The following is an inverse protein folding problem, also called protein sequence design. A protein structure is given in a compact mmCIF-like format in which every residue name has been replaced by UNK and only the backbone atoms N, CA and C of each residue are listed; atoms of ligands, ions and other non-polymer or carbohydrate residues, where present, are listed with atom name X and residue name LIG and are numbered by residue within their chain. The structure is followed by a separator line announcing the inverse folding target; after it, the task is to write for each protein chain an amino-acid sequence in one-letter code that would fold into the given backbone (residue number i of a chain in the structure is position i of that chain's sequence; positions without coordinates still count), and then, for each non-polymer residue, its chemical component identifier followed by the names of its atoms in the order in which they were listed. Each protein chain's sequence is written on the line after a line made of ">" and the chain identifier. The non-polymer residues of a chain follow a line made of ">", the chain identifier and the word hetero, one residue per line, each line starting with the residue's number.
data_IF_481778671423
#
_entry.id   IF_481778671423
#
_cell.length_a   1.000
_cell.length_b   1.000
_cell.length_c   1.000
_cell.angle_alpha   90.00
_cell.angle_beta   90.00
_cell.angle_gamma   90.00
#
_symmetry.space_group_name_H-M   'P 1'
#
loop_
_entity.id
_entity.type
_entity.pdbx_description
1 polymer ?
2 water ?
#
# COMPACT_ATOMS: atom_id res chain seq x y z
N UNK A 17 -5.11 -7.56 7.32
CA UNK A 17 -5.69 -6.38 6.65
C UNK A 17 -4.61 -5.42 6.18
N UNK A 18 -3.57 -5.24 7.00
CA UNK A 18 -2.43 -4.39 6.68
C UNK A 18 -2.68 -2.88 6.78
N UNK A 19 -1.84 -2.07 6.15
CA UNK A 19 -1.97 -0.62 6.21
C UNK A 19 -0.97 0.17 5.35
N UNK A 20 -1.30 1.44 5.06
CA UNK A 20 -0.44 2.28 4.23
C UNK A 20 0.64 3.06 4.99
N UNK A 21 0.22 3.84 5.98
CA UNK A 21 1.15 4.66 6.79
C UNK A 21 2.11 3.83 7.66
N UNK A 22 2.08 2.51 7.54
CA UNK A 22 2.95 1.69 8.38
C UNK A 22 4.42 1.76 8.02
N UNK A 23 4.81 2.80 7.29
CA UNK A 23 6.21 2.96 6.90
C UNK A 23 6.52 4.24 6.14
N UNK A 24 6.23 5.40 6.74
CA UNK A 24 6.52 6.67 6.08
C UNK A 24 8.07 6.81 5.98
N UNK A 25 8.73 5.85 5.33
CA UNK A 25 10.21 5.86 5.18
C UNK A 25 10.67 5.70 3.72
N UNK A 26 11.95 5.39 3.54
CA UNK A 26 12.56 5.22 2.21
C UNK A 26 12.36 3.83 1.59
N UNK A 27 12.27 3.82 0.26
CA UNK A 27 12.06 2.60 -0.55
C UNK A 27 12.74 1.33 -0.05
N UNK A 28 11.96 0.28 0.14
CA UNK A 28 12.47 -1.01 0.61
C UNK A 28 13.32 -1.68 -0.45
N UNK A 29 14.30 -2.45 0.01
CA UNK A 29 15.22 -3.19 -0.86
C UNK A 29 14.40 -4.13 -1.75
N UNK A 30 14.86 -4.35 -2.98
CA UNK A 30 14.18 -5.21 -3.95
C UNK A 30 14.65 -6.67 -4.00
N UNK A 31 13.70 -7.60 -3.94
CA UNK A 31 13.98 -9.04 -3.98
C UNK A 31 13.24 -9.72 -5.12
N UNK A 32 13.99 -10.37 -6.01
CA UNK A 32 13.41 -11.05 -7.16
C UNK A 32 13.03 -12.52 -6.99
N UNK A 33 13.41 -13.12 -5.87
CA UNK A 33 13.08 -14.52 -5.63
C UNK A 33 12.90 -14.77 -4.16
N UNK A 34 12.32 -15.90 -3.82
CA UNK A 34 12.10 -16.23 -2.42
C UNK A 34 13.40 -16.51 -1.68
N UNK A 35 14.33 -17.22 -2.31
CA UNK A 35 15.60 -17.55 -1.67
C UNK A 35 16.35 -16.31 -1.15
N UNK A 36 16.57 -15.34 -2.03
CA UNK A 36 17.27 -14.12 -1.66
C UNK A 36 16.66 -13.50 -0.41
N UNK A 37 15.33 -13.52 -0.34
CA UNK A 37 14.61 -12.95 0.79
C UNK A 37 14.72 -13.86 2.00
N UNK A 38 14.62 -15.16 1.78
CA UNK A 38 14.74 -16.14 2.86
C UNK A 38 16.11 -16.00 3.51
N UNK A 39 17.10 -15.63 2.70
CA UNK A 39 18.46 -15.44 3.18
C UNK A 39 18.52 -14.13 3.97
N UNK A 40 18.29 -13.03 3.27
CA UNK A 40 18.33 -11.69 3.86
C UNK A 40 17.68 -11.64 5.24
N UNK A 41 16.62 -12.42 5.42
CA UNK A 41 15.88 -12.46 6.68
C UNK A 41 16.60 -13.33 7.72
N UNK A 42 16.96 -14.55 7.35
CA UNK A 42 17.66 -15.45 8.26
C UNK A 42 18.91 -14.76 8.82
N UNK A 43 19.58 -14.00 7.97
CA UNK A 43 20.77 -13.28 8.38
C UNK A 43 20.38 -12.21 9.39
N UNK A 44 19.30 -11.49 9.12
CA UNK A 44 18.84 -10.46 10.04
C UNK A 44 18.63 -11.10 11.41
N UNK A 45 18.26 -12.38 11.40
CA UNK A 45 18.00 -13.13 12.63
C UNK A 45 19.30 -13.49 13.34
N UNK A 46 20.33 -13.82 12.57
CA UNK A 46 21.64 -14.15 13.14
C UNK A 46 22.38 -12.93 13.63
N UNK A 47 21.68 -11.81 13.76
CA UNK A 47 22.27 -10.57 14.23
C UNK A 47 21.21 -9.75 14.98
N UNK A 48 20.04 -10.36 15.16
CA UNK A 48 18.93 -9.71 15.85
C UNK A 48 17.98 -10.78 16.36
N UNK A 49 18.52 -11.94 16.71
CA UNK A 49 17.71 -13.03 17.19
C UNK A 49 17.10 -12.88 18.57
N UNK A 50 16.11 -12.00 18.70
CA UNK A 50 15.44 -11.81 19.97
C UNK A 50 14.20 -12.70 19.95
N UNK A 51 13.16 -12.33 20.68
CA UNK A 51 11.95 -13.15 20.67
C UNK A 51 11.05 -12.83 19.48
N UNK A 52 10.84 -11.53 19.24
CA UNK A 52 10.02 -11.10 18.12
C UNK A 52 10.58 -11.58 16.78
N UNK A 53 11.84 -11.22 16.49
CA UNK A 53 12.47 -11.64 15.25
C UNK A 53 12.40 -13.15 15.09
N UNK A 54 12.27 -13.86 16.20
CA UNK A 54 12.15 -15.32 16.17
C UNK A 54 10.74 -15.70 15.80
N UNK A 55 9.76 -15.08 16.46
CA UNK A 55 8.36 -15.38 16.18
C UNK A 55 8.02 -15.05 14.73
N UNK A 56 8.30 -13.82 14.31
CA UNK A 56 8.00 -13.41 12.94
C UNK A 56 8.72 -14.23 11.87
N UNK A 57 9.97 -14.61 12.12
CA UNK A 57 10.69 -15.43 11.16
C UNK A 57 9.91 -16.74 11.11
N UNK A 58 9.33 -17.10 12.25
CA UNK A 58 8.55 -18.32 12.34
C UNK A 58 7.28 -18.19 11.51
N UNK A 59 6.63 -17.04 11.58
CA UNK A 59 5.41 -16.81 10.81
C UNK A 59 5.76 -16.75 9.32
N UNK A 60 6.91 -16.15 9.03
CA UNK A 60 7.40 -16.02 7.66
C UNK A 60 7.49 -17.39 6.99
N UNK A 61 7.98 -18.38 7.74
CA UNK A 61 8.11 -19.73 7.22
C UNK A 61 6.78 -20.45 6.98
N UNK A 62 5.76 -20.11 7.76
CA UNK A 62 4.44 -20.72 7.60
C UNK A 62 4.00 -20.40 6.19
N UNK A 63 4.09 -19.12 5.85
CA UNK A 63 3.73 -18.62 4.54
C UNK A 63 4.45 -19.38 3.44
N UNK A 64 5.77 -19.52 3.59
CA UNK A 64 6.56 -20.25 2.60
C UNK A 64 6.06 -21.68 2.45
N UNK A 65 5.58 -22.26 3.54
CA UNK A 65 5.06 -23.61 3.44
C UNK A 65 3.88 -23.59 2.46
N UNK A 66 2.98 -22.63 2.64
CA UNK A 66 1.82 -22.50 1.76
C UNK A 66 2.27 -22.22 0.32
N UNK A 67 3.31 -21.42 0.18
CA UNK A 67 3.85 -21.09 -1.15
C UNK A 67 4.31 -22.36 -1.86
N UNK A 68 4.92 -23.26 -1.10
CA UNK A 68 5.39 -24.51 -1.67
C UNK A 68 4.23 -25.39 -2.13
N UNK A 69 3.11 -25.30 -1.40
CA UNK A 69 1.93 -26.08 -1.74
C UNK A 69 1.03 -25.37 -2.75
N UNK A 70 1.57 -24.31 -3.34
CA UNK A 70 0.86 -23.50 -4.33
C UNK A 70 -0.50 -22.99 -3.88
N UNK A 71 -0.66 -22.83 -2.57
CA UNK A 71 -1.90 -22.33 -1.98
C UNK A 71 -1.67 -20.81 -1.85
N UNK A 72 -1.39 -20.17 -2.98
CA UNK A 72 -1.09 -18.75 -3.01
C UNK A 72 -2.13 -17.81 -2.41
N UNK A 73 -3.40 -18.06 -2.71
CA UNK A 73 -4.47 -17.21 -2.20
C UNK A 73 -4.37 -17.10 -0.68
N UNK A 74 -4.17 -18.24 -0.03
CA UNK A 74 -4.05 -18.28 1.42
C UNK A 74 -2.73 -17.65 1.87
N UNK A 75 -1.66 -17.90 1.12
CA UNK A 75 -0.36 -17.34 1.43
C UNK A 75 -0.49 -15.82 1.50
N UNK A 76 -1.28 -15.26 0.59
CA UNK A 76 -1.49 -13.83 0.54
C UNK A 76 -2.24 -13.30 1.77
N UNK A 77 -3.22 -14.04 2.26
CA UNK A 77 -3.99 -13.62 3.44
C UNK A 77 -3.19 -13.66 4.72
N UNK A 78 -2.37 -14.69 4.88
CA UNK A 78 -1.55 -14.80 6.08
C UNK A 78 -0.47 -13.73 6.09
N UNK A 79 0.06 -13.44 4.92
CA UNK A 79 1.11 -12.45 4.77
C UNK A 79 0.58 -11.04 5.06
N UNK A 80 -0.61 -10.74 4.57
CA UNK A 80 -1.21 -9.42 4.78
C UNK A 80 -1.63 -9.18 6.22
N UNK A 81 -1.80 -10.26 6.99
CA UNK A 81 -2.17 -10.05 8.38
C UNK A 81 -0.91 -9.88 9.24
N UNK A 82 0.18 -10.55 8.90
CA UNK A 82 1.41 -10.38 9.68
C UNK A 82 1.76 -8.91 9.60
N UNK A 83 1.60 -8.32 8.41
CA UNK A 83 1.87 -6.91 8.19
C UNK A 83 0.93 -6.01 8.98
N UNK A 84 -0.26 -6.52 9.30
CA UNK A 84 -1.23 -5.74 10.04
C UNK A 84 -0.95 -5.69 11.54
N UNK A 85 -0.30 -6.72 12.06
CA UNK A 85 0.02 -6.78 13.49
C UNK A 85 0.84 -5.55 13.87
N UNK A 86 0.31 -4.73 14.78
CA UNK A 86 0.98 -3.50 15.24
C UNK A 86 2.22 -3.82 16.07
N UNK A 87 2.45 -5.10 16.31
CA UNK A 87 3.59 -5.52 17.10
C UNK A 87 4.77 -5.86 16.21
N UNK A 88 4.56 -5.79 14.90
CA UNK A 88 5.61 -6.10 13.94
C UNK A 88 6.66 -4.98 13.95
N UNK A 89 7.94 -5.33 14.13
CA UNK A 89 9.03 -4.35 14.17
C UNK A 89 9.30 -3.71 12.82
N UNK A 90 9.60 -2.41 12.83
CA UNK A 90 9.86 -1.64 11.61
C UNK A 90 10.69 -2.34 10.54
N UNK A 91 11.89 -2.82 10.91
CA UNK A 91 12.76 -3.51 9.94
C UNK A 91 12.22 -4.79 9.33
N UNK A 92 11.31 -5.46 10.03
CA UNK A 92 10.72 -6.70 9.52
C UNK A 92 9.53 -6.46 8.62
N UNK A 93 9.14 -5.20 8.47
CA UNK A 93 8.00 -4.84 7.64
C UNK A 93 8.35 -4.99 6.16
N UNK A 94 9.53 -4.55 5.79
CA UNK A 94 9.94 -4.65 4.40
C UNK A 94 10.14 -6.10 3.95
N UNK A 95 10.44 -7.00 4.87
CA UNK A 95 10.62 -8.41 4.50
C UNK A 95 9.31 -9.03 4.02
N UNK A 96 8.26 -8.79 4.78
CA UNK A 96 6.94 -9.32 4.45
C UNK A 96 6.38 -8.64 3.21
N UNK A 97 6.56 -7.34 3.08
CA UNK A 97 6.03 -6.67 1.91
C UNK A 97 6.64 -7.31 0.67
N UNK A 98 7.93 -7.69 0.76
CA UNK A 98 8.62 -8.32 -0.36
C UNK A 98 8.05 -9.71 -0.63
N UNK A 99 7.64 -10.39 0.44
CA UNK A 99 7.05 -11.72 0.32
C UNK A 99 5.71 -11.61 -0.41
N UNK A 100 4.89 -10.65 0.03
CA UNK A 100 3.57 -10.43 -0.57
C UNK A 100 3.70 -10.21 -2.07
N UNK A 101 4.74 -9.47 -2.47
CA UNK A 101 4.95 -9.21 -3.88
C UNK A 101 5.23 -10.50 -4.64
N UNK A 102 6.11 -11.35 -4.11
CA UNK A 102 6.42 -12.64 -4.76
C UNK A 102 5.13 -13.46 -4.85
N UNK A 103 4.43 -13.56 -3.73
CA UNK A 103 3.18 -14.29 -3.68
C UNK A 103 2.15 -13.82 -4.72
N UNK A 104 1.89 -12.51 -4.76
CA UNK A 104 0.94 -11.94 -5.71
C UNK A 104 1.37 -12.23 -7.16
N UNK A 105 2.68 -12.22 -7.39
CA UNK A 105 3.22 -12.53 -8.70
C UNK A 105 2.80 -13.97 -9.02
N UNK A 106 3.09 -14.90 -8.11
CA UNK A 106 2.71 -16.29 -8.36
C UNK A 106 1.20 -16.43 -8.51
N UNK A 107 0.45 -15.68 -7.73
CA UNK A 107 -1.00 -15.77 -7.84
C UNK A 107 -1.47 -15.31 -9.23
N UNK A 108 -0.97 -14.16 -9.70
CA UNK A 108 -1.39 -13.66 -11.00
C UNK A 108 -1.03 -14.61 -12.14
N UNK A 109 0.16 -15.19 -12.06
CA UNK A 109 0.64 -16.11 -13.08
C UNK A 109 -0.24 -17.34 -13.19
N UNK A 110 -0.65 -17.87 -12.05
CA UNK A 110 -1.49 -19.04 -12.03
C UNK A 110 -2.90 -18.77 -12.51
N UNK A 111 -3.34 -17.51 -12.41
CA UNK A 111 -4.68 -17.15 -12.86
C UNK A 111 -4.64 -16.70 -14.31
N UNK A 112 -3.46 -16.28 -14.76
CA UNK A 112 -3.28 -15.82 -16.14
C UNK A 112 -1.99 -16.44 -16.69
N UNK A 113 -2.00 -17.76 -16.89
CA UNK A 113 -0.81 -18.47 -17.39
C UNK A 113 -0.10 -17.74 -18.54
N UNK A 114 -0.86 -17.09 -19.40
CA UNK A 114 -0.29 -16.35 -20.53
C UNK A 114 0.86 -15.45 -20.07
N UNK A 115 0.80 -15.00 -18.83
CA UNK A 115 1.81 -14.12 -18.26
C UNK A 115 3.20 -14.74 -18.11
N UNK A 116 3.26 -16.05 -17.93
CA UNK A 116 4.53 -16.75 -17.74
C UNK A 116 5.62 -16.43 -18.77
N UNK A 117 5.26 -16.36 -20.04
CA UNK A 117 6.28 -16.08 -21.05
C UNK A 117 6.01 -14.81 -21.85
N UNK A 118 6.02 -13.67 -21.18
CA UNK A 118 5.77 -12.41 -21.86
C UNK A 118 6.72 -11.32 -21.43
N UNK A 119 7.14 -10.49 -22.39
CA UNK A 119 8.04 -9.40 -22.00
C UNK A 119 7.20 -8.30 -21.36
N UNK A 120 7.85 -7.42 -20.63
CA UNK A 120 7.16 -6.33 -19.95
C UNK A 120 6.17 -5.57 -20.82
N UNK A 121 6.57 -5.23 -22.04
CA UNK A 121 5.69 -4.48 -22.93
C UNK A 121 4.36 -5.19 -23.17
N UNK A 122 4.40 -6.50 -23.39
CA UNK A 122 3.17 -7.24 -23.64
C UNK A 122 2.34 -7.37 -22.37
N UNK A 123 3.03 -7.46 -21.24
CA UNK A 123 2.34 -7.59 -19.95
C UNK A 123 1.58 -6.30 -19.69
N UNK A 124 2.20 -5.17 -20.01
CA UNK A 124 1.55 -3.88 -19.82
C UNK A 124 0.27 -3.82 -20.67
N UNK A 125 0.29 -4.42 -21.86
CA UNK A 125 -0.91 -4.39 -22.69
C UNK A 125 -2.07 -5.05 -21.98
N UNK A 126 -1.85 -6.22 -21.42
CA UNK A 126 -2.91 -6.90 -20.70
C UNK A 126 -3.43 -6.07 -19.53
N UNK A 127 -2.53 -5.36 -18.86
CA UNK A 127 -2.88 -4.54 -17.71
C UNK A 127 -3.82 -3.38 -18.08
N UNK A 128 -3.74 -2.92 -19.32
CA UNK A 128 -4.57 -1.81 -19.78
C UNK A 128 -5.92 -2.13 -20.40
N UNK A 129 -6.11 -3.38 -20.83
CA UNK A 129 -7.34 -3.82 -21.48
C UNK A 129 -8.68 -3.24 -20.98
N UNK A 130 -9.38 -3.98 -20.13
CA UNK A 130 -10.67 -3.56 -19.57
C UNK A 130 -10.35 -2.43 -18.61
N UNK A 131 -9.57 -1.46 -19.12
CA UNK A 131 -9.02 -0.30 -18.40
C UNK A 131 -9.04 -0.18 -16.88
N UNK A 132 -10.15 0.27 -16.28
CA UNK A 132 -10.01 0.34 -14.81
C UNK A 132 -9.65 -1.06 -14.27
N UNK A 133 -10.39 -2.05 -14.75
CA UNK A 133 -10.19 -3.42 -14.33
C UNK A 133 -8.84 -3.89 -14.87
N UNK A 134 -8.31 -4.95 -14.27
CA UNK A 134 -7.02 -5.48 -14.70
C UNK A 134 -5.81 -4.64 -14.33
N UNK A 135 -6.01 -3.50 -13.67
CA UNK A 135 -4.86 -2.69 -13.28
C UNK A 135 -4.05 -3.41 -12.20
N UNK A 136 -4.71 -4.33 -11.49
CA UNK A 136 -4.04 -5.08 -10.43
C UNK A 136 -2.90 -5.92 -11.00
N UNK A 137 -3.07 -6.37 -12.24
CA UNK A 137 -2.10 -7.20 -12.92
C UNK A 137 -0.72 -6.56 -12.99
N UNK A 138 -0.65 -5.26 -12.75
CA UNK A 138 0.62 -4.56 -12.78
C UNK A 138 1.57 -5.13 -11.70
N UNK A 139 1.00 -5.81 -10.70
CA UNK A 139 1.77 -6.35 -9.59
C UNK A 139 2.66 -7.54 -9.98
N UNK A 140 2.47 -8.03 -11.19
CA UNK A 140 3.25 -9.15 -11.69
C UNK A 140 4.67 -8.69 -12.07
N UNK A 141 4.87 -7.39 -12.30
CA UNK A 141 6.18 -6.86 -12.68
C UNK A 141 7.08 -6.51 -11.50
N UNK A 142 6.51 -6.42 -10.30
CA UNK A 142 7.31 -6.03 -9.15
C UNK A 142 8.44 -6.98 -8.79
N UNK A 143 8.15 -8.28 -8.66
CA UNK A 143 9.21 -9.22 -8.31
C UNK A 143 10.11 -9.64 -9.45
N UNK A 144 9.98 -8.96 -10.59
CA UNK A 144 10.83 -9.27 -11.75
C UNK A 144 12.24 -8.80 -11.47
N UNK A 145 13.15 -9.01 -12.42
CA UNK A 145 14.53 -8.57 -12.25
C UNK A 145 14.58 -7.11 -12.61
N UNK A 146 15.51 -6.40 -11.98
CA UNK A 146 15.68 -4.97 -12.20
C UNK A 146 15.85 -4.58 -13.66
N UNK A 147 16.15 -5.53 -14.53
CA UNK A 147 16.36 -5.19 -15.93
C UNK A 147 15.22 -5.62 -16.84
N UNK A 148 14.21 -6.25 -16.23
CA UNK A 148 13.08 -6.74 -16.97
C UNK A 148 12.15 -5.66 -17.53
N UNK A 149 12.16 -4.48 -16.93
CA UNK A 149 11.31 -3.41 -17.42
C UNK A 149 12.09 -2.16 -17.81
N UNK A 150 12.24 -1.94 -19.11
CA UNK A 150 12.95 -0.77 -19.61
C UNK A 150 12.20 0.47 -19.14
N UNK A 151 12.90 1.60 -18.97
CA UNK A 151 12.28 2.84 -18.53
C UNK A 151 11.31 3.53 -19.50
N UNK A 152 11.50 3.30 -20.80
CA UNK A 152 10.64 3.94 -21.79
C UNK A 152 9.17 3.50 -21.69
N UNK A 153 8.94 2.30 -21.16
CA UNK A 153 7.58 1.77 -21.03
C UNK A 153 6.72 2.61 -20.10
N UNK A 154 7.37 3.35 -19.21
CA UNK A 154 6.63 4.17 -18.27
C UNK A 154 5.65 5.10 -18.97
N UNK A 155 6.07 5.65 -20.11
CA UNK A 155 5.23 6.56 -20.88
C UNK A 155 3.88 5.99 -21.32
N UNK A 156 3.77 4.66 -21.34
CA UNK A 156 2.53 4.02 -21.75
C UNK A 156 1.54 3.93 -20.60
N UNK A 157 2.02 4.13 -19.38
CA UNK A 157 1.17 4.04 -18.20
C UNK A 157 0.71 5.42 -17.74
N UNK A 158 1.47 6.44 -18.13
CA UNK A 158 1.17 7.83 -17.77
C UNK A 158 -0.31 8.19 -17.72
N UNK A 159 -1.03 7.95 -18.81
CA UNK A 159 -2.42 8.33 -18.89
C UNK A 159 -3.26 7.83 -17.72
N UNK A 160 -2.90 6.69 -17.14
CA UNK A 160 -3.66 6.16 -16.00
C UNK A 160 -3.58 7.12 -14.83
N UNK A 161 -2.38 7.55 -14.49
CA UNK A 161 -2.18 8.46 -13.38
C UNK A 161 -2.76 9.86 -13.58
N UNK A 162 -3.19 10.20 -14.80
CA UNK A 162 -3.76 11.53 -15.00
C UNK A 162 -5.21 11.51 -15.43
N UNK A 163 -5.85 10.36 -15.33
CA UNK A 163 -7.24 10.22 -15.69
C UNK A 163 -8.13 10.88 -14.63
N UNK A 164 -8.78 11.98 -15.01
CA UNK A 164 -9.61 12.72 -14.09
C UNK A 164 -10.81 11.94 -13.57
N UNK A 165 -11.23 10.90 -14.28
CA UNK A 165 -12.39 10.08 -13.87
C UNK A 165 -12.07 8.88 -12.97
N UNK A 166 -10.79 8.50 -12.89
CA UNK A 166 -10.39 7.37 -12.09
C UNK A 166 -10.45 7.57 -10.59
N UNK A 167 -11.02 6.58 -9.92
CA UNK A 167 -11.16 6.55 -8.47
C UNK A 167 -9.79 6.73 -7.82
N UNK A 168 -9.67 7.68 -6.88
CA UNK A 168 -8.39 7.91 -6.22
C UNK A 168 -7.69 6.64 -5.66
N UNK A 169 -8.45 5.66 -5.17
CA UNK A 169 -7.81 4.46 -4.63
C UNK A 169 -7.13 3.66 -5.74
N UNK A 170 -7.80 3.53 -6.89
CA UNK A 170 -7.21 2.79 -7.99
C UNK A 170 -5.94 3.49 -8.46
N UNK A 171 -6.00 4.81 -8.64
CA UNK A 171 -4.82 5.58 -9.08
C UNK A 171 -3.65 5.55 -8.09
N UNK A 172 -3.93 5.71 -6.80
CA UNK A 172 -2.87 5.65 -5.80
C UNK A 172 -2.21 4.27 -5.83
N UNK A 173 -3.02 3.23 -5.73
CA UNK A 173 -2.50 1.87 -5.73
C UNK A 173 -1.63 1.65 -6.94
N UNK A 174 -2.14 2.04 -8.10
CA UNK A 174 -1.41 1.86 -9.35
C UNK A 174 -0.09 2.58 -9.26
N UNK A 175 -0.11 3.74 -8.61
CA UNK A 175 1.10 4.50 -8.47
C UNK A 175 2.07 3.85 -7.48
N UNK A 176 1.54 3.28 -6.39
CA UNK A 176 2.42 2.66 -5.40
C UNK A 176 3.10 1.42 -5.94
N UNK A 177 2.53 0.84 -6.99
CA UNK A 177 3.13 -0.34 -7.59
C UNK A 177 4.24 0.10 -8.54
N UNK A 178 3.99 1.14 -9.33
CA UNK A 178 5.01 1.61 -10.26
C UNK A 178 6.22 2.07 -9.44
N UNK A 179 5.93 2.77 -8.35
CA UNK A 179 6.92 3.31 -7.43
C UNK A 179 7.94 2.25 -7.01
N UNK A 180 7.53 0.98 -7.12
CA UNK A 180 8.38 -0.12 -6.73
C UNK A 180 9.08 -0.83 -7.88
N UNK A 181 8.79 -0.43 -9.12
CA UNK A 181 9.44 -1.10 -10.23
C UNK A 181 10.88 -0.60 -10.45
N UNK A 182 11.88 -1.47 -10.18
CA UNK A 182 13.31 -1.16 -10.34
C UNK A 182 13.59 -0.33 -11.59
N UNK A 183 13.18 -0.87 -12.74
CA UNK A 183 13.38 -0.18 -14.00
C UNK A 183 12.93 1.28 -14.05
N UNK A 184 12.01 1.70 -13.17
CA UNK A 184 11.55 3.10 -13.16
C UNK A 184 12.16 3.92 -12.03
N UNK A 185 13.13 3.36 -11.32
CA UNK A 185 13.77 4.07 -10.21
C UNK A 185 14.34 5.40 -10.72
N UNK A 186 13.91 6.50 -10.11
CA UNK A 186 14.38 7.81 -10.51
C UNK A 186 13.53 8.53 -11.53
N UNK A 187 12.69 7.83 -12.28
CA UNK A 187 11.85 8.47 -13.29
C UNK A 187 10.80 9.40 -12.69
N UNK A 188 10.40 10.43 -13.44
CA UNK A 188 9.37 11.34 -12.96
C UNK A 188 8.06 11.01 -13.68
N UNK A 189 6.95 11.25 -13.00
CA UNK A 189 5.63 10.98 -13.57
C UNK A 189 4.62 12.04 -13.16
N UNK A 190 3.65 12.29 -14.01
CA UNK A 190 2.60 13.25 -13.71
C UNK A 190 1.50 12.49 -12.96
N UNK A 191 0.96 13.10 -11.93
CA UNK A 191 -0.08 12.47 -11.13
C UNK A 191 -1.20 13.48 -10.86
N UNK A 192 -2.42 13.14 -11.24
CA UNK A 192 -3.54 14.04 -11.05
C UNK A 192 -4.52 13.58 -9.98
N UNK A 193 -4.66 14.35 -8.91
CA UNK A 193 -5.60 14.00 -7.86
C UNK A 193 -6.90 14.77 -8.14
N UNK A 194 -8.00 14.06 -8.34
CA UNK A 194 -9.27 14.70 -8.63
C UNK A 194 -9.88 15.43 -7.44
N UNK A 195 -9.47 15.05 -6.23
CA UNK A 195 -9.98 15.69 -5.02
C UNK A 195 -9.33 17.07 -4.83
N UNK A 196 -8.05 17.18 -5.18
CA UNK A 196 -7.34 18.45 -5.05
C UNK A 196 -7.42 19.29 -6.31
N UNK A 197 -7.93 18.68 -7.38
CA UNK A 197 -8.07 19.34 -8.67
C UNK A 197 -6.78 19.93 -9.19
N UNK A 198 -5.73 19.11 -9.25
CA UNK A 198 -4.45 19.57 -9.76
C UNK A 198 -3.43 18.43 -9.89
N UNK A 199 -2.61 18.50 -10.93
CA UNK A 199 -1.62 17.46 -11.16
C UNK A 199 -0.28 17.81 -10.51
N UNK A 200 0.55 16.79 -10.29
CA UNK A 200 1.85 16.96 -9.67
C UNK A 200 2.90 16.19 -10.44
N UNK A 201 4.17 16.51 -10.17
CA UNK A 201 5.27 15.80 -10.82
C UNK A 201 5.93 15.04 -9.68
N UNK A 202 5.90 13.72 -9.73
CA UNK A 202 6.49 12.92 -8.66
C UNK A 202 7.64 12.06 -9.15
N UNK A 203 8.52 11.70 -8.23
CA UNK A 203 9.65 10.84 -8.56
C UNK A 203 9.38 9.41 -8.06
N UNK A 204 9.63 8.42 -8.91
CA UNK A 204 9.41 7.04 -8.52
C UNK A 204 10.64 6.40 -7.88
N UNK A 205 10.40 5.40 -7.03
CA UNK A 205 11.50 4.69 -6.37
C UNK A 205 12.29 5.37 -5.27
N UNK A 206 11.89 6.56 -4.84
CA UNK A 206 12.66 7.20 -3.78
C UNK A 206 12.05 6.91 -2.43
N UNK A 207 10.76 7.17 -2.27
CA UNK A 207 10.10 6.91 -0.99
C UNK A 207 8.92 5.95 -1.02
N UNK A 208 8.69 5.33 0.13
CA UNK A 208 7.54 4.47 0.35
C UNK A 208 6.60 5.66 0.65
N UNK A 209 5.50 5.81 -0.08
CA UNK A 209 4.65 6.97 0.17
C UNK A 209 5.42 8.29 -0.08
N UNK A 210 5.47 8.71 -1.33
CA UNK A 210 6.18 9.94 -1.69
C UNK A 210 5.30 11.18 -1.72
N UNK A 211 4.85 11.62 -0.55
CA UNK A 211 4.01 12.81 -0.47
C UNK A 211 4.88 14.04 -0.27
N UNK A 212 4.34 15.21 -0.55
CA UNK A 212 5.07 16.47 -0.39
C UNK A 212 5.38 16.66 1.08
N UNK A 213 6.44 17.43 1.40
CA UNK A 213 6.87 17.70 2.78
C UNK A 213 5.73 18.03 3.75
N UNK A 214 4.91 19.01 3.40
CA UNK A 214 3.81 19.39 4.27
C UNK A 214 2.86 18.23 4.53
N UNK A 215 2.41 17.59 3.47
CA UNK A 215 1.48 16.47 3.62
C UNK A 215 2.06 15.35 4.48
N UNK A 216 3.38 15.18 4.41
CA UNK A 216 4.03 14.12 5.17
C UNK A 216 4.01 14.43 6.66
N UNK A 217 4.31 15.69 7.00
CA UNK A 217 4.32 16.13 8.39
C UNK A 217 2.90 16.13 8.95
N UNK A 218 1.94 16.51 8.12
CA UNK A 218 0.53 16.57 8.51
C UNK A 218 0.00 15.17 8.88
N UNK A 219 0.27 14.17 8.05
CA UNK A 219 -0.16 12.82 8.37
C UNK A 219 0.65 12.24 9.52
N UNK A 220 1.93 12.60 9.60
CA UNK A 220 2.76 12.09 10.69
C UNK A 220 2.13 12.51 12.02
N UNK A 221 1.72 13.78 12.08
CA UNK A 221 1.08 14.33 13.28
C UNK A 221 -0.31 13.77 13.52
N UNK A 222 -1.06 13.56 12.45
CA UNK A 222 -2.42 13.03 12.56
C UNK A 222 -2.42 11.61 13.11
N UNK A 223 -1.37 10.84 12.76
CA UNK A 223 -1.24 9.46 13.20
C UNK A 223 -0.87 9.44 14.68
N UNK A 224 0.03 10.33 15.07
CA UNK A 224 0.43 10.40 16.48
C UNK A 224 -0.75 10.84 17.35
N UNK A 225 -1.58 11.75 16.83
CA UNK A 225 -2.71 12.20 17.62
C UNK A 225 -3.79 11.15 17.85
N UNK A 226 -4.25 10.47 16.80
CA UNK A 226 -5.27 9.47 17.00
C UNK A 226 -4.69 8.31 17.81
N UNK A 227 -3.37 8.17 17.78
CA UNK A 227 -2.69 7.13 18.53
C UNK A 227 -2.74 7.51 20.01
N UNK A 228 -2.65 8.81 20.30
CA UNK A 228 -2.69 9.28 21.68
C UNK A 228 -4.11 9.33 22.25
N UNK A 229 -5.09 9.63 21.40
CA UNK A 229 -6.48 9.71 21.86
C UNK A 229 -7.09 8.33 22.07
N UNK A 230 -6.49 7.31 21.45
CA UNK A 230 -6.96 5.95 21.57
C UNK A 230 -5.92 5.09 22.26
N UNK A 231 -5.23 5.64 23.26
CA UNK A 231 -4.19 4.92 23.97
C UNK A 231 -4.74 3.78 24.83
N UNK A 232 -5.98 3.92 25.28
CA UNK A 232 -6.59 2.88 26.10
C UNK A 232 -7.28 1.87 25.18
N UNK A 233 -7.76 2.35 24.05
CA UNK A 233 -8.52 1.53 23.12
C UNK A 233 -7.77 1.19 21.81
N UNK A 234 -7.04 0.06 21.80
CA UNK A 234 -6.26 -0.42 20.66
C UNK A 234 -7.10 -0.83 19.46
N UNK A 235 -8.30 -1.32 19.71
CA UNK A 235 -9.20 -1.73 18.63
C UNK A 235 -9.68 -0.48 17.91
N UNK A 236 -10.05 0.53 18.68
CA UNK A 236 -10.53 1.79 18.13
C UNK A 236 -9.41 2.52 17.37
N UNK A 237 -8.17 2.32 17.79
CA UNK A 237 -7.06 2.96 17.09
C UNK A 237 -6.98 2.39 15.68
N UNK A 238 -7.26 1.09 15.55
CA UNK A 238 -7.23 0.42 14.27
C UNK A 238 -8.32 0.95 13.33
N UNK A 239 -9.51 1.19 13.86
CA UNK A 239 -10.59 1.72 13.01
C UNK A 239 -10.28 3.14 12.58
N UNK A 240 -9.71 3.91 13.49
CA UNK A 240 -9.36 5.29 13.19
C UNK A 240 -8.22 5.26 12.18
N UNK A 241 -7.29 4.30 12.34
CA UNK A 241 -6.18 4.22 11.41
C UNK A 241 -6.66 3.94 9.98
N UNK A 242 -7.80 3.28 9.87
CA UNK A 242 -8.34 2.98 8.54
C UNK A 242 -8.80 4.29 7.94
N UNK A 243 -9.44 5.13 8.74
CA UNK A 243 -9.93 6.39 8.23
C UNK A 243 -8.76 7.25 7.78
N UNK A 244 -7.68 7.22 8.54
CA UNK A 244 -6.49 7.97 8.17
C UNK A 244 -5.95 7.47 6.82
N UNK A 245 -6.07 6.18 6.56
CA UNK A 245 -5.61 5.61 5.29
C UNK A 245 -6.42 6.18 4.14
N UNK A 246 -7.74 6.19 4.31
CA UNK A 246 -8.64 6.69 3.30
C UNK A 246 -8.30 8.12 2.93
N UNK A 247 -7.98 8.94 3.92
CA UNK A 247 -7.63 10.34 3.67
C UNK A 247 -6.27 10.46 3.00
N UNK A 248 -5.33 9.58 3.37
CA UNK A 248 -4.01 9.65 2.78
C UNK A 248 -4.12 9.23 1.32
N UNK A 249 -4.96 8.24 1.04
CA UNK A 249 -5.11 7.78 -0.33
C UNK A 249 -5.87 8.77 -1.20
N UNK A 250 -6.97 9.28 -0.67
CA UNK A 250 -7.80 10.21 -1.44
C UNK A 250 -7.19 11.60 -1.73
N UNK A 251 -6.17 11.98 -1.00
CA UNK A 251 -5.50 13.25 -1.20
C UNK A 251 -4.03 13.01 -1.42
N UNK A 252 -3.68 11.73 -1.54
CA UNK A 252 -2.31 11.27 -1.66
C UNK A 252 -1.15 12.25 -1.72
N UNK A 253 -0.90 12.85 -2.88
CA UNK A 253 0.24 13.77 -2.84
C UNK A 253 0.21 14.70 -1.62
N UNK A 254 -0.88 15.41 -1.40
CA UNK A 254 -0.98 16.32 -0.26
C UNK A 254 -1.86 15.77 0.86
N UNK A 255 -2.65 16.66 1.46
CA UNK A 255 -3.55 16.27 2.55
C UNK A 255 -4.84 17.06 2.40
N UNK A 256 -5.92 16.58 3.01
CA UNK A 256 -7.20 17.28 2.89
C UNK A 256 -7.15 18.69 3.49
N UNK A 257 -7.98 19.60 2.95
CA UNK A 257 -8.11 21.01 3.36
C UNK A 257 -8.77 21.08 4.72
N UNK A 258 -8.21 20.37 5.68
CA UNK A 258 -8.79 20.35 7.01
C UNK A 258 -7.77 20.64 8.10
N UNK A 259 -8.15 21.49 9.06
CA UNK A 259 -7.25 21.84 10.17
C UNK A 259 -6.97 20.54 10.93
N UNK A 260 -5.73 20.08 10.84
CA UNK A 260 -5.29 18.85 11.46
C UNK A 260 -6.03 18.38 12.72
N UNK A 261 -6.03 19.21 13.77
CA UNK A 261 -6.68 18.88 15.04
C UNK A 261 -8.17 18.60 14.87
N UNK A 262 -8.80 19.33 13.97
CA UNK A 262 -10.22 19.16 13.71
C UNK A 262 -10.47 17.76 13.11
N UNK A 263 -9.58 17.31 12.24
CA UNK A 263 -9.75 16.00 11.64
C UNK A 263 -9.61 14.91 12.70
N UNK A 264 -8.57 14.99 13.51
CA UNK A 264 -8.31 14.03 14.57
C UNK A 264 -9.52 13.90 15.49
N UNK A 265 -10.14 15.02 15.80
CA UNK A 265 -11.29 15.00 16.70
C UNK A 265 -12.47 14.28 16.07
N UNK A 266 -12.85 14.66 14.85
CA UNK A 266 -13.99 14.00 14.23
C UNK A 266 -13.71 12.54 13.98
N UNK A 267 -12.46 12.19 13.67
CA UNK A 267 -12.14 10.79 13.45
C UNK A 267 -12.37 10.07 14.76
N UNK A 268 -12.00 10.73 15.86
CA UNK A 268 -12.19 10.17 17.18
C UNK A 268 -13.68 10.08 17.49
N UNK A 269 -14.37 11.20 17.34
CA UNK A 269 -15.80 11.25 17.61
C UNK A 269 -16.51 10.15 16.78
N UNK A 270 -16.19 10.12 15.49
CA UNK A 270 -16.77 9.16 14.57
C UNK A 270 -16.68 7.67 15.01
N UNK A 271 -15.48 7.18 15.31
CA UNK A 271 -15.39 5.78 15.70
C UNK A 271 -15.86 5.60 17.16
N UNK A 272 -15.52 6.54 18.04
CA UNK A 272 -15.95 6.44 19.43
C UNK A 272 -17.45 6.20 19.50
N UNK A 273 -18.19 6.95 18.70
CA UNK A 273 -19.63 6.84 18.67
C UNK A 273 -20.15 5.58 17.96
N UNK A 274 -19.59 5.25 16.79
CA UNK A 274 -20.05 4.07 16.06
C UNK A 274 -20.14 2.82 16.90
N UNK A 275 -19.38 2.76 17.98
CA UNK A 275 -19.52 1.62 18.87
C UNK A 275 -20.82 1.97 19.64
N UNK A 276 -21.92 1.99 18.88
CA UNK A 276 -23.28 2.29 19.31
C UNK A 276 -23.51 3.71 19.82
N UNK A 277 -23.98 4.57 18.90
CA UNK A 277 -24.24 6.00 19.12
C UNK A 277 -24.31 6.62 17.71
N UNK A 278 -25.40 7.31 17.38
CA UNK A 278 -25.58 7.88 16.04
C UNK A 278 -24.77 9.13 15.69
N UNK A 279 -23.77 8.98 14.81
CA UNK A 279 -22.94 10.10 14.39
C UNK A 279 -23.82 11.14 13.71
N UNK A 280 -23.35 12.39 13.67
CA UNK A 280 -24.13 13.48 13.08
C UNK A 280 -23.76 13.81 11.63
N UNK A 281 -24.60 13.36 10.71
CA UNK A 281 -24.37 13.62 9.30
C UNK A 281 -24.52 15.08 8.92
N UNK A 282 -25.05 15.89 9.82
CA UNK A 282 -25.20 17.31 9.55
C UNK A 282 -23.80 17.96 9.49
N UNK A 283 -22.92 17.58 10.41
CA UNK A 283 -21.55 18.09 10.49
C UNK A 283 -20.77 17.78 9.21
N UNK A 284 -20.18 18.80 8.59
CA UNK A 284 -19.42 18.61 7.36
C UNK A 284 -18.23 17.68 7.54
N UNK A 285 -17.66 17.66 8.74
CA UNK A 285 -16.50 16.81 9.00
C UNK A 285 -16.87 15.33 8.96
N UNK A 286 -18.02 14.97 9.54
CA UNK A 286 -18.45 13.58 9.53
C UNK A 286 -18.88 13.19 8.11
N UNK A 287 -19.54 14.12 7.42
CA UNK A 287 -20.00 13.90 6.06
C UNK A 287 -18.86 13.53 5.13
N UNK A 288 -17.84 14.37 5.10
CA UNK A 288 -16.72 14.09 4.20
C UNK A 288 -16.00 12.80 4.64
N UNK A 289 -16.02 12.58 5.93
CA UNK A 289 -15.41 11.41 6.51
C UNK A 289 -16.10 10.16 5.96
N UNK A 290 -17.42 10.20 5.89
CA UNK A 290 -18.22 9.09 5.40
C UNK A 290 -18.11 8.94 3.88
N UNK A 291 -18.03 10.08 3.20
CA UNK A 291 -17.93 10.10 1.76
C UNK A 291 -16.59 9.47 1.37
N UNK A 292 -15.63 9.53 2.28
CA UNK A 292 -14.31 8.96 2.04
C UNK A 292 -14.09 7.62 2.72
N UNK A 293 -14.29 7.60 4.04
CA UNK A 293 -14.08 6.43 4.92
C UNK A 293 -13.82 5.14 4.21
N UNK A 294 -14.73 4.77 3.32
CA UNK A 294 -14.57 3.55 2.55
C UNK A 294 -15.47 3.65 1.36
N UNK A 295 -16.47 4.51 1.42
CA UNK A 295 -17.37 4.63 0.30
C UNK A 295 -16.58 4.79 -0.98
N UNK A 296 -15.43 5.43 -0.87
CA UNK A 296 -14.54 5.60 -2.01
C UNK A 296 -13.29 4.75 -1.83
N UNK A 297 -13.26 3.99 -0.74
CA UNK A 297 -12.12 3.15 -0.41
C UNK A 297 -12.30 1.67 -0.68
N UNK A 298 -13.05 1.32 -1.70
CA UNK A 298 -13.21 -0.09 -2.00
C UNK A 298 -12.73 -0.37 -3.41
N UNK A 299 -12.13 -1.53 -3.60
CA UNK A 299 -11.60 -1.90 -4.90
C UNK A 299 -11.18 -3.37 -4.83
N UNK A 300 -11.38 -4.08 -5.93
CA UNK A 300 -11.05 -5.49 -6.04
C UNK A 300 -9.56 -5.77 -5.74
N UNK A 301 -9.27 -6.68 -4.80
CA UNK A 301 -7.88 -6.99 -4.47
C UNK A 301 -7.23 -7.85 -5.56
N UNK A 302 -5.90 -7.99 -5.51
CA UNK A 302 -5.18 -8.80 -6.49
C UNK A 302 -5.72 -10.24 -6.52
#
# INVERSE_FOLDING_TARGET
>A
MHHHHHHGGGGGMINKPNQFVNHLSALKKHFASYKELREAFNDYHKHNGDELTTFFLHQFDKVMELVKQKDFKTAQSRCEEELAAPYLPKPLVSFFQSLLQLVNHDLLEQQNAALASLPAAKIIELVLQDYPNKLNMIHYLLPKTKAFVKPHLLQRLQFVLTDSELLELKRFSFFQALNQIPGFQGEQVEYFNSKLKQKFTLTLGEFEIAQQPDAKAYFEQLITQIQQLFLKEPVNAEFANEIIDAFLVSYFPLHPPVPLAQLAAKIYEYVSQIVLNEAVNLKDELIKLIVHTLYEQLDRPVGDEN
#
